data_IF_523523418356
#
_entry.id   IF_523523418356
#
_cell.length_a   1.000
_cell.length_b   1.000
_cell.length_c   1.000
_cell.angle_alpha   90.00
_cell.angle_beta   90.00
_cell.angle_gamma   90.00
#
_symmetry.space_group_name_H-M   'P 1'
#
loop_
_entity.id
_entity.type
_entity.pdbx_description
1 polymer ?
#
# COMPACT_ATOMS: atom_id res chain seq x y z
N UNK A 1 -74.63 -24.67 46.77
CA UNK A 1 -73.78 -25.68 47.23
C UNK A 1 -74.12 -26.02 45.17
N UNK A 2 -73.52 -25.01 43.83
CA UNK A 2 -72.52 -25.15 43.83
C UNK A 2 -71.64 -26.36 44.20
N UNK A 3 -70.76 -26.97 43.23
CA UNK A 3 -70.13 -26.50 41.77
C UNK A 3 -69.57 -27.56 41.15
N UNK A 4 -69.72 -27.78 39.71
CA UNK A 4 -68.64 -27.66 38.74
C UNK A 4 -67.64 -29.03 38.90
N UNK A 5 -67.65 -29.83 37.65
CA UNK A 5 -66.66 -31.38 37.80
C UNK A 5 -65.47 -30.36 37.45
N UNK A 6 -63.94 -30.78 38.48
CA UNK A 6 -62.90 -30.50 38.66
C UNK A 6 -62.01 -31.13 37.55
N UNK A 7 -62.34 -30.22 36.25
CA UNK A 7 -61.40 -29.81 35.41
C UNK A 7 -60.26 -30.24 34.82
N UNK A 8 -59.16 -31.29 36.40
CA UNK A 8 -58.02 -31.47 35.80
C UNK A 8 -57.95 -32.93 34.77
N UNK A 9 -58.80 -33.52 34.64
CA UNK A 9 -58.58 -34.72 33.38
C UNK A 9 -58.89 -34.30 32.61
N UNK A 10 -59.60 -33.22 31.83
CA UNK A 10 -59.94 -32.71 30.78
C UNK A 10 -58.78 -31.86 30.08
N UNK A 11 -58.22 -30.82 30.76
CA UNK A 11 -57.02 -30.29 30.92
C UNK A 11 -55.32 -31.06 30.27
N UNK A 12 -55.35 -32.28 31.09
CA UNK A 12 -54.21 -33.01 30.66
C UNK A 12 -54.52 -33.89 29.68
N UNK A 13 -56.16 -34.09 29.21
CA UNK A 13 -55.98 -35.02 27.80
C UNK A 13 -56.20 -33.89 26.47
N UNK A 14 -56.21 -32.77 26.82
CA UNK A 14 -56.18 -31.56 25.79
C UNK A 14 -54.56 -31.18 25.83
N UNK A 15 -53.96 -31.11 26.74
CA UNK A 15 -52.17 -30.77 26.70
C UNK A 15 -51.53 -31.78 25.91
N UNK A 16 -52.08 -33.10 25.96
CA UNK A 16 -51.39 -34.37 25.29
C UNK A 16 -51.70 -34.07 23.63
N UNK A 17 -53.26 -33.73 23.13
CA UNK A 17 -53.90 -33.49 21.96
C UNK A 17 -52.83 -32.62 21.09
N UNK A 18 -52.38 -31.24 22.33
CA UNK A 18 -51.80 -29.97 21.60
C UNK A 18 -50.08 -30.52 21.24
N UNK A 19 -49.51 -31.07 22.37
CA UNK A 19 -48.09 -32.08 21.83
C UNK A 19 -48.05 -32.82 20.98
N UNK A 20 -48.70 -33.71 20.37
CA UNK A 20 -48.94 -34.67 19.15
C UNK A 20 -49.21 -33.95 18.04
N UNK A 21 -49.68 -32.33 17.77
CA UNK A 21 -49.87 -31.73 17.15
C UNK A 21 -48.92 -31.31 16.76
N UNK A 22 -47.98 -30.81 16.63
CA UNK A 22 -46.53 -29.65 16.51
C UNK A 22 -45.57 -30.28 16.85
N UNK A 23 -45.43 -31.34 16.48
CA UNK A 23 -43.67 -32.42 15.77
C UNK A 23 -43.99 -32.48 14.58
N UNK A 24 -42.78 -31.35 13.89
CA UNK A 24 -42.51 -31.30 13.12
C UNK A 24 -41.05 -32.03 12.01
N UNK A 25 -41.50 -32.79 11.04
CA UNK A 25 -40.74 -34.03 11.03
C UNK A 25 -39.30 -33.27 10.61
N UNK A 26 -37.99 -33.05 11.06
CA UNK A 26 -36.33 -33.00 10.46
C UNK A 26 -35.80 -34.25 9.95
N UNK A 27 -35.83 -34.35 9.08
CA UNK A 27 -34.88 -36.05 8.50
C UNK A 27 -33.86 -35.77 8.96
N UNK A 28 -33.04 -37.32 9.73
CA UNK A 28 -31.70 -37.36 10.36
C UNK A 28 -30.42 -36.54 9.85
N UNK A 29 -30.27 -35.44 10.22
CA UNK A 29 -28.92 -35.12 9.83
C UNK A 29 -27.66 -36.06 9.33
N UNK A 30 -27.47 -36.46 8.07
CA UNK A 30 -26.69 -37.23 7.33
C UNK A 30 -25.05 -36.93 8.18
N UNK A 31 -24.03 -37.84 8.60
CA UNK A 31 -23.19 -37.58 9.66
C UNK A 31 -22.21 -37.53 8.32
N UNK A 32 -21.64 -36.56 7.72
CA UNK A 32 -20.48 -36.48 6.88
C UNK A 32 -19.07 -36.83 7.73
N UNK A 33 -18.83 -38.12 7.49
CA UNK A 33 -17.59 -38.77 8.22
C UNK A 33 -16.97 -38.66 7.09
N UNK A 34 -15.83 -37.04 7.46
CA UNK A 34 -14.55 -36.68 6.44
C UNK A 34 -14.46 -35.72 6.59
N UNK A 35 -14.06 -35.02 7.59
CA UNK A 35 -13.47 -33.35 7.91
C UNK A 35 -11.75 -33.73 8.48
N UNK A 36 -11.62 -34.92 8.68
CA UNK A 36 -9.99 -34.58 8.94
C UNK A 36 -8.82 -35.40 7.88
N UNK A 37 -8.60 -35.02 6.83
CA UNK A 37 -8.02 -35.67 6.00
C UNK A 37 -7.83 -34.31 4.76
N UNK A 38 -8.83 -33.35 4.56
CA UNK A 38 -8.97 -32.32 4.02
C UNK A 38 -7.33 -31.07 4.88
N UNK A 39 -7.51 -31.28 5.88
CA UNK A 39 -6.31 -30.20 6.94
C UNK A 39 -4.97 -31.16 6.31
N UNK A 40 -4.57 -31.11 4.99
CA UNK A 40 -2.93 -31.20 4.60
C UNK A 40 -2.43 -29.96 4.45
N UNK A 41 -2.58 -29.53 5.51
CA UNK A 41 -1.49 -27.87 5.92
C UNK A 41 -0.84 -27.61 4.83
N UNK A 42 -1.32 -27.00 3.54
CA UNK A 42 -0.93 -26.46 2.13
C UNK A 42 0.57 -26.10 3.07
N UNK A 43 1.49 -26.17 2.17
CA UNK A 43 2.76 -25.24 2.36
C UNK A 43 2.63 -24.12 1.89
N UNK A 44 1.22 -23.05 2.01
CA UNK A 44 1.29 -22.09 1.12
C UNK A 44 1.89 -20.72 2.16
N UNK A 45 1.55 -19.64 1.99
CA UNK A 45 2.12 -18.54 2.65
C UNK A 45 0.84 -18.47 3.88
N UNK A 46 1.76 -17.82 5.35
CA UNK A 46 0.82 -17.72 6.27
C UNK A 46 -0.16 -16.34 6.10
N UNK A 47 0.52 -15.79 4.89
CA UNK A 47 -0.29 -14.56 4.40
C UNK A 47 -1.11 -15.11 3.05
N UNK A 48 -2.31 -14.69 2.62
CA UNK A 48 -2.80 -15.01 1.21
C UNK A 48 -2.32 -13.51 0.52
N UNK A 49 -1.98 -14.09 -0.85
CA UNK A 49 -1.41 -12.75 -1.54
C UNK A 49 -1.68 -13.12 -2.94
N UNK A 50 -2.02 -11.72 -3.54
CA UNK A 50 -2.15 -12.09 -4.86
C UNK A 50 -0.11 -12.20 -5.52
N UNK A 51 0.02 -12.98 -6.81
CA UNK A 51 1.26 -12.74 -7.48
C UNK A 51 1.74 -11.75 -7.53
N UNK A 52 3.24 -11.17 -7.63
CA UNK A 52 3.70 -10.56 -7.71
C UNK A 52 3.82 -10.13 -9.36
N UNK A 53 3.26 -8.64 -9.32
CA UNK A 53 3.31 -8.14 -10.64
C UNK A 53 4.00 -6.72 -10.30
N UNK A 54 4.49 -6.19 -11.31
CA UNK A 54 4.40 -4.38 -11.00
C UNK A 54 2.54 -4.23 -11.62
N UNK A 55 2.13 -3.20 -10.91
CA UNK A 55 0.80 -2.37 -11.32
C UNK A 55 0.81 -1.65 -12.24
N UNK A 56 0.03 -1.51 -13.19
CA UNK A 56 -0.62 -0.34 -14.49
C UNK A 56 -1.44 0.28 -13.89
N UNK A 57 -1.37 1.45 -14.17
CA UNK A 57 -2.35 2.46 -13.77
C UNK A 57 -3.21 2.54 -15.07
N UNK A 58 -4.67 2.18 -14.85
CA UNK A 58 -5.59 2.26 -15.87
C UNK A 58 -6.17 3.35 -16.49
N UNK A 59 -6.37 4.03 -15.04
CA UNK A 59 -7.70 5.32 -15.43
C UNK A 59 -6.30 5.93 -15.42
N UNK A 60 -6.71 7.11 -16.19
CA UNK A 60 -6.86 8.63 -16.38
C UNK A 60 -6.23 9.63 -15.65
N UNK A 61 -4.79 9.86 -14.85
CA UNK A 61 -4.52 10.60 -13.93
C UNK A 61 -5.68 12.07 -13.83
N UNK A 62 -6.14 12.14 -12.49
CA UNK A 62 -6.84 13.79 -12.06
C UNK A 62 -6.08 14.38 -12.60
N UNK A 63 -6.19 15.75 -13.12
CA UNK A 63 -5.93 17.18 -13.55
C UNK A 63 -6.71 18.01 -12.82
N UNK A 64 -6.46 18.03 -11.62
CA UNK A 64 -7.33 19.43 -10.50
C UNK A 64 -6.49 20.58 -11.44
N UNK A 65 -5.46 20.68 -11.95
CA UNK A 65 -5.18 22.06 -12.53
C UNK A 65 -5.86 22.64 -14.09
N UNK A 66 -6.44 23.04 -14.57
CA UNK A 66 -6.15 23.71 -16.15
C UNK A 66 -4.62 24.08 -16.73
N UNK A 67 -4.73 24.08 -18.17
CA UNK A 67 -3.32 23.92 -18.58
C UNK A 67 -2.70 25.48 -18.38
N UNK A 68 -3.86 26.50 -18.55
CA UNK A 68 -3.77 28.10 -17.54
C UNK A 68 -2.76 27.93 -16.56
N UNK A 69 -3.08 26.98 -15.63
CA UNK A 69 -2.77 26.79 -13.99
C UNK A 69 -1.63 26.50 -14.08
N UNK A 70 -1.16 25.01 -15.03
CA UNK A 70 0.27 24.26 -14.95
C UNK A 70 1.27 24.98 -15.24
N UNK A 71 0.75 26.15 -16.79
CA UNK A 71 1.88 27.14 -16.95
C UNK A 71 2.24 28.32 -16.42
N UNK A 72 0.88 28.18 -15.42
CA UNK A 72 1.51 29.32 -14.04
C UNK A 72 2.55 29.22 -13.12
N UNK A 73 2.25 27.73 -12.91
CA UNK A 73 3.27 27.07 -12.10
C UNK A 73 4.80 27.01 -12.72
N UNK A 74 4.80 26.59 -13.51
CA UNK A 74 5.90 26.48 -14.63
C UNK A 74 7.07 27.62 -14.39
N UNK A 75 6.10 28.68 -14.97
CA UNK A 75 6.88 29.94 -15.06
C UNK A 75 7.27 30.47 -14.11
N UNK A 76 6.25 30.28 -12.97
CA UNK A 76 6.70 30.76 -11.42
C UNK A 76 8.39 30.04 -11.22
N UNK A 77 7.70 28.82 -11.25
CA UNK A 77 9.22 27.63 -10.77
C UNK A 77 10.47 28.40 -11.71
N UNK A 78 10.04 28.78 -12.89
CA UNK A 78 11.70 29.60 -13.73
C UNK A 78 12.08 30.77 -13.12
N UNK A 79 11.40 31.53 -12.58
CA UNK A 79 11.22 32.66 -12.38
C UNK A 79 11.93 32.40 -10.48
N UNK A 80 11.82 31.29 -10.34
CA UNK A 80 12.53 31.53 -8.94
C UNK A 80 13.94 30.33 -9.09
N UNK A 81 14.03 29.65 -10.03
CA UNK A 81 15.17 29.65 -10.25
C UNK A 81 16.20 30.67 -11.07
N UNK A 82 15.45 31.67 -12.15
CA UNK A 82 16.12 32.62 -12.78
C UNK A 82 17.00 33.60 -12.11
N UNK A 83 16.12 33.94 -10.71
CA UNK A 83 15.91 35.48 -10.21
C UNK A 83 16.28 35.33 -8.48
N UNK A 84 15.94 34.39 -8.26
CA UNK A 84 15.91 34.19 -7.09
C UNK A 84 17.24 32.81 -6.51
N UNK A 85 17.01 31.95 -7.33
CA UNK A 85 18.34 31.04 -7.45
C UNK A 85 18.14 29.93 -5.99
N UNK A 86 18.89 28.74 -6.34
CA UNK A 86 19.00 27.54 -4.90
C UNK A 86 20.34 27.70 -4.66
N UNK A 87 20.55 27.61 -3.23
CA UNK A 87 21.89 27.15 -2.13
C UNK A 87 22.12 25.74 -2.48
N UNK A 88 23.32 25.86 -3.09
CA UNK A 88 24.24 24.41 -3.18
C UNK A 88 25.60 24.76 -1.62
N UNK A 89 25.52 23.70 -1.15
CA UNK A 89 26.26 23.75 -0.18
C UNK A 89 27.60 23.06 -0.43
N UNK A 90 27.22 22.07 -1.24
CA UNK A 90 28.73 21.15 -1.64
C UNK A 90 29.70 22.03 -2.78
N UNK A 91 30.61 22.16 -2.57
CA UNK A 91 31.77 22.94 -3.52
C UNK A 91 31.92 22.27 -4.95
N UNK A 92 31.81 21.10 -4.90
CA UNK A 92 31.90 20.44 -6.56
C UNK A 92 30.66 20.84 -7.51
N UNK A 93 29.92 20.96 -6.37
CA UNK A 93 28.13 21.14 -7.51
C UNK A 93 28.43 22.48 -7.80
N UNK A 94 28.73 23.67 -7.14
CA UNK A 94 28.82 24.72 -7.43
C UNK A 94 29.99 25.12 -8.93
N UNK A 95 30.70 24.27 -8.70
CA UNK A 95 31.80 24.14 -9.90
C UNK A 95 31.12 23.41 -11.22
N UNK A 96 30.75 22.25 -10.96
CA UNK A 96 29.82 21.69 -12.08
C UNK A 96 28.58 22.89 -12.93
N UNK A 97 28.09 23.39 -11.69
CA UNK A 97 26.88 24.14 -12.59
C UNK A 97 27.44 25.61 -12.65
N UNK A 98 28.87 25.84 -12.50
CA UNK A 98 29.09 27.37 -13.10
C UNK A 98 29.82 27.04 -14.07
N UNK A 99 30.22 25.65 -14.62
CA UNK A 99 31.15 25.30 -15.74
C UNK A 99 29.99 24.77 -17.02
N UNK A 100 29.02 24.46 -16.39
CA UNK A 100 27.98 24.13 -17.12
C UNK A 100 26.85 25.37 -17.81
N UNK A 101 27.26 26.77 -17.38
CA UNK A 101 26.80 28.10 -17.89
C UNK A 101 26.20 28.72 -16.61
N UNK A 102 25.46 28.11 -15.33
CA UNK A 102 25.12 28.29 -14.33
C UNK A 102 25.67 30.16 -13.41
N UNK A 103 24.62 30.78 -13.30
CA UNK A 103 25.40 31.93 -12.38
C UNK A 103 25.66 31.52 -11.08
N UNK A 104 26.66 32.11 -10.53
CA UNK A 104 26.72 31.03 -9.21
C UNK A 104 27.22 32.45 -8.63
N UNK A 105 26.94 32.54 -7.05
CA UNK A 105 26.74 33.69 -6.11
C UNK A 105 26.82 33.28 -4.67
N UNK A 106 28.31 33.30 -4.44
CA UNK A 106 28.76 32.32 -3.31
C UNK A 106 27.97 30.76 -3.68
N UNK A 107 27.29 30.23 -2.53
CA UNK A 107 26.77 29.10 -2.53
C UNK A 107 25.18 29.33 -3.68
N UNK A 108 24.78 30.64 -3.31
CA UNK A 108 23.43 30.81 -4.30
C UNK A 108 23.59 30.76 -6.09
N UNK A 109 22.79 29.47 -6.42
CA UNK A 109 22.90 29.10 -7.96
C UNK A 109 21.71 29.55 -8.73
N UNK A 110 21.91 30.39 -9.66
CA UNK A 110 20.82 31.06 -10.32
C UNK A 110 20.86 29.94 -11.88
N UNK A 111 19.68 29.62 -12.31
CA UNK A 111 20.16 28.68 -13.52
C UNK A 111 19.19 29.42 -14.69
N UNK A 112 19.38 29.52 -15.68
CA UNK A 112 18.55 30.34 -17.12
C UNK A 112 17.46 29.18 -17.44
N UNK A 113 15.95 29.17 -17.77
CA UNK A 113 15.30 28.53 -18.48
C UNK A 113 15.52 27.98 -19.56
N UNK A 114 16.33 28.06 -20.31
CA UNK A 114 17.06 27.74 -21.61
C UNK A 114 17.72 25.84 -21.21
N UNK A 115 18.44 26.52 -20.11
CA UNK A 115 19.47 25.84 -19.46
C UNK A 115 18.63 24.60 -18.50
N UNK A 116 17.89 25.19 -17.77
CA UNK A 116 16.73 24.09 -16.80
C UNK A 116 16.35 23.33 -18.27
N UNK A 117 15.17 23.39 -19.30
CA UNK A 117 14.55 23.02 -20.21
C UNK A 117 15.78 21.77 -21.00
N UNK A 118 16.67 22.35 -21.42
CA UNK A 118 17.63 21.40 -22.26
C UNK A 118 18.40 20.25 -21.25
N UNK A 119 18.32 20.63 -19.60
CA UNK A 119 18.67 19.53 -18.93
C UNK A 119 17.07 18.37 -18.89
N UNK A 120 16.13 19.04 -18.55
CA UNK A 120 14.99 18.24 -18.39
C UNK A 120 14.80 16.97 -19.15
N UNK A 121 14.92 17.98 -20.41
CA UNK A 121 14.58 16.58 -21.70
C UNK A 121 15.70 15.63 -21.78
N UNK A 122 17.30 15.86 -21.37
CA UNK A 122 17.79 15.25 -21.19
C UNK A 122 17.52 13.30 -20.28
N UNK A 123 16.68 13.95 -19.43
CA UNK A 123 15.75 13.03 -18.63
C UNK A 123 15.12 11.78 -19.26
N UNK A 124 15.36 10.58 -18.77
CA UNK A 124 14.64 9.63 -19.73
C UNK A 124 12.93 9.58 -19.10
N UNK A 125 12.17 9.22 -19.99
CA UNK A 125 10.79 9.50 -19.45
C UNK A 125 10.38 8.18 -18.95
N UNK A 126 11.22 7.23 -19.08
CA UNK A 126 11.36 5.68 -18.08
C UNK A 126 12.58 5.23 -18.20
N UNK A 127 12.54 4.23 -17.12
CA UNK A 127 14.08 3.49 -17.14
C UNK A 127 13.40 2.20 -16.17
N UNK A 128 14.46 1.49 -16.11
CA UNK A 128 14.42 0.18 -15.79
C UNK A 128 15.53 -0.03 -14.47
N UNK A 129 15.42 -0.57 -13.23
CA UNK A 129 15.89 -0.50 -11.93
C UNK A 129 16.04 -2.13 -12.33
N UNK A 130 17.55 -3.12 -12.42
CA UNK A 130 17.73 -4.65 -12.33
C UNK A 130 18.21 -4.57 -10.83
N UNK A 131 17.23 -5.50 -9.72
CA UNK A 131 17.99 -5.95 -8.46
C UNK A 131 18.65 -7.37 -8.74
N UNK A 132 19.74 -7.66 -7.49
CA UNK A 132 20.07 -8.69 -7.67
C UNK A 132 19.53 -9.77 -8.44
N UNK A 133 17.93 -10.10 -7.94
CA UNK A 133 17.23 -11.07 -8.55
C UNK A 133 16.11 -10.62 -9.97
N UNK A 134 16.55 -10.86 -11.03
CA UNK A 134 16.03 -10.35 -12.48
C UNK A 134 14.69 -10.37 -12.78
N UNK A 135 14.48 -11.64 -11.42
CA UNK A 135 12.65 -11.54 -11.90
C UNK A 135 11.82 -10.57 -10.91
N UNK A 136 12.49 -9.64 -10.68
CA UNK A 136 12.19 -8.56 -9.42
C UNK A 136 13.13 -7.19 -10.41
N UNK A 137 12.56 -7.29 -11.42
CA UNK A 137 12.85 -5.86 -12.42
C UNK A 137 11.67 -5.03 -12.25
N UNK A 138 11.89 -3.76 -11.66
CA UNK A 138 11.30 -2.86 -12.11
C UNK A 138 11.28 -1.48 -12.80
N UNK A 139 10.32 -0.99 -13.44
CA UNK A 139 10.26 0.09 -14.64
C UNK A 139 9.69 1.21 -13.87
N UNK A 140 10.16 2.37 -13.63
CA UNK A 140 9.79 3.53 -13.39
C UNK A 140 9.13 4.30 -14.62
N UNK A 141 7.99 5.28 -14.51
CA UNK A 141 7.76 6.17 -15.26
C UNK A 141 6.75 5.19 -16.56
N UNK A 142 6.21 5.68 -17.32
CA UNK A 142 4.69 5.30 -17.72
C UNK A 142 3.30 5.07 -16.81
N UNK A 143 2.87 4.50 -16.92
CA UNK A 143 1.72 4.26 -16.32
C UNK A 143 2.20 3.43 -15.34
N UNK A 144 3.26 2.54 -14.82
CA UNK A 144 3.78 1.35 -13.80
C UNK A 144 3.57 2.44 -12.39
N UNK A 145 3.03 1.15 -11.47
CA UNK A 145 3.29 2.13 -10.09
C UNK A 145 4.05 1.20 -9.27
N UNK A 146 5.20 1.63 -8.94
CA UNK A 146 5.75 1.12 -7.62
C UNK A 146 5.63 1.44 -6.33
N UNK A 147 5.67 0.68 -5.59
CA UNK A 147 5.13 0.69 -4.07
C UNK A 147 6.69 0.07 -3.67
N UNK A 148 7.34 1.54 -2.49
CA UNK A 148 8.18 0.78 -1.40
C UNK A 148 8.15 1.26 -0.41
N UNK A 149 8.69 0.57 0.96
CA UNK A 149 8.39 0.89 2.52
C UNK A 149 8.92 2.22 2.78
N UNK A 150 8.48 2.57 3.56
CA UNK A 150 9.26 4.32 4.34
C UNK A 150 10.65 3.59 4.87
N UNK A 151 11.31 4.43 5.17
CA UNK A 151 13.11 4.08 5.19
C UNK A 151 13.94 5.49 6.00
N UNK A 152 12.92 6.24 6.67
CA UNK A 152 14.26 7.12 7.39
C UNK A 152 13.21 7.28 9.00
N UNK A 153 12.08 7.02 9.37
CA UNK A 153 11.81 7.07 10.82
C UNK A 153 12.73 6.34 12.03
N UNK A 154 13.40 7.74 12.55
CA UNK A 154 14.05 7.06 13.38
C UNK A 154 13.51 6.15 15.15
N UNK A 155 12.54 6.24 15.05
CA UNK A 155 11.51 5.08 15.97
C UNK A 155 10.95 3.87 14.97
N UNK A 156 10.83 2.92 16.05
CA UNK A 156 10.08 1.80 15.32
C UNK A 156 8.65 1.84 16.28
N UNK A 157 7.62 0.80 16.08
CA UNK A 157 6.62 0.13 16.87
C UNK A 157 6.17 -0.68 16.23
N UNK A 158 5.89 -1.65 17.10
CA UNK A 158 5.51 -2.93 17.37
C UNK A 158 4.49 -3.11 18.56
N UNK A 159 3.41 -4.68 18.22
CA UNK A 159 2.35 -5.15 19.08
C UNK A 159 3.11 -5.40 20.38
N UNK A 160 4.57 -5.99 20.23
CA UNK A 160 5.17 -7.22 21.11
C UNK A 160 6.02 -5.70 22.71
N UNK A 161 6.69 -5.00 21.43
CA UNK A 161 7.51 -4.41 22.32
C UNK A 161 7.48 -2.26 22.24
N UNK A 162 5.94 -2.43 21.73
CA UNK A 162 5.96 -0.46 21.23
C UNK A 162 6.55 0.34 20.79
N UNK A 163 6.29 1.70 20.88
CA UNK A 163 7.11 2.60 20.17
C UNK A 163 8.73 2.50 20.86
N UNK A 164 9.79 2.62 19.98
CA UNK A 164 10.99 2.69 20.99
C UNK A 164 11.75 3.63 19.46
N UNK A 165 13.33 3.91 20.28
CA UNK A 165 14.00 4.34 18.69
C UNK A 165 14.60 2.93 17.48
N UNK A 166 15.03 3.20 16.59
CA UNK A 166 14.81 2.49 15.67
C UNK A 166 16.70 1.76 16.09
N UNK A 167 16.35 0.23 16.23
CA UNK A 167 18.00 -0.97 15.85
C UNK A 167 18.04 -1.71 14.90
N UNK A 168 18.64 -2.53 15.10
CA UNK A 168 19.69 -3.12 14.03
C UNK A 168 18.37 -4.69 13.62
N UNK A 169 17.52 -4.87 14.80
CA UNK A 169 16.90 -6.17 14.67
C UNK A 169 15.41 -5.41 14.18
N UNK A 170 15.06 -4.46 14.54
CA UNK A 170 13.77 -4.03 13.71
C UNK A 170 14.04 -3.79 12.14
N UNK A 171 15.32 -2.98 12.31
CA UNK A 171 15.73 -2.90 10.64
C UNK A 171 15.51 -4.21 9.97
N UNK A 172 16.08 -5.18 10.21
CA UNK A 172 16.19 -6.28 9.80
C UNK A 172 14.50 -7.19 9.50
N UNK A 173 13.68 -7.19 10.90
CA UNK A 173 12.36 -7.32 10.42
C UNK A 173 11.75 -6.04 9.59
N UNK A 174 11.76 -5.17 9.40
CA UNK A 174 11.41 -4.31 8.28
C UNK A 174 11.57 -4.98 6.90
N UNK A 175 13.25 -5.01 6.68
CA UNK A 175 13.18 -6.03 5.22
C UNK A 175 12.91 -6.63 5.36
N UNK A 176 12.63 -8.03 5.94
CA UNK A 176 12.19 -9.36 5.60
C UNK A 176 10.75 -9.14 5.16
N UNK A 177 9.96 -7.86 6.14
CA UNK A 177 8.51 -7.91 5.84
C UNK A 177 8.80 -7.14 4.25
N UNK A 178 9.58 -6.30 3.92
CA UNK A 178 9.52 -5.74 2.46
C UNK A 178 9.74 -7.11 1.34
N UNK A 179 10.74 -8.27 1.63
CA UNK A 179 10.81 -9.27 0.52
C UNK A 179 9.29 -9.94 0.67
N UNK A 180 8.67 -10.59 1.95
CA UNK A 180 7.70 -11.04 2.12
C UNK A 180 6.63 -11.15 1.50
N UNK A 181 6.03 -9.33 1.39
CA UNK A 181 5.00 -8.83 0.83
C UNK A 181 4.82 -8.56 -0.90
N UNK A 182 4.06 -9.30 -1.81
CA UNK A 182 3.93 -9.15 -3.57
C UNK A 182 4.10 -7.57 -3.51
N UNK A 183 2.90 -7.03 -3.01
CA UNK A 183 2.88 -5.82 -3.30
C UNK A 183 3.86 -4.37 -2.45
N UNK A 184 5.04 -4.85 -2.67
CA UNK A 184 6.15 -3.93 -2.15
C UNK A 184 7.00 -4.27 -3.11
N UNK A 185 7.84 -3.18 -4.28
CA UNK A 185 8.52 -3.83 -5.30
C UNK A 185 9.79 -3.51 -4.98
N UNK A 186 10.35 -2.08 -4.03
CA UNK A 186 11.58 -2.10 -3.42
C UNK A 186 11.82 -1.90 -2.22
N UNK A 187 12.89 -2.46 -2.06
CA UNK A 187 13.21 -1.40 -0.62
C UNK A 187 14.48 -0.20 -0.72
N UNK A 188 14.00 0.52 -0.20
CA UNK A 188 14.07 2.49 -0.30
C UNK A 188 15.34 2.44 0.67
#
# INVERSE_FOLDING_TARGET
MTGQPDDASQIETLQDALDKATGDATPPARRRHGGRAGNVRGKGAVISQLPWTIPVNSDRPTEPLREEGVEAVHNGAMRVLEEIGIEFLHPEALDILKKAGCRVDGENVRMGRDFVMEMVEKAPSSFTITPRNPERTITIGGDHMVFGNVSSPPNCSDLDRGRRPGDRESYRDFIKMTQYFNCIHFAG
#
